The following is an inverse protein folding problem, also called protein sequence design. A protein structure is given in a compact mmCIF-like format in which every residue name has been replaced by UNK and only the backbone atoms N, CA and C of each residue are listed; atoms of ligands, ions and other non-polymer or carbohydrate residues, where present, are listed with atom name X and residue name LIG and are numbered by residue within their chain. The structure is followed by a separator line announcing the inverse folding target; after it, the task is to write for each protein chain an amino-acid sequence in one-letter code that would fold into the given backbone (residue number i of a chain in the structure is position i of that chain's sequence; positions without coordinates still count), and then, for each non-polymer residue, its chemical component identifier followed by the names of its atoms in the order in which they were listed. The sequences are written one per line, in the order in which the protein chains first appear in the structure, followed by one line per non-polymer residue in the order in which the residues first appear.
data_IF_962912661936
#
_entry.id   IF_962912661936
#
_cell.length_a   1.000
_cell.length_b   1.000
_cell.length_c   1.000
_cell.angle_alpha   90.00
_cell.angle_beta   90.00
_cell.angle_gamma   90.00
#
_symmetry.space_group_name_H-M   'P 1'
#
loop_
_entity.id
_entity.type
_entity.pdbx_description
1 polymer ?
#
# COMPACT_ATOMS: atom_id res chain seq x y z
N UNK A 1 0.29 14.31 4.76
CA UNK A 1 -1.01 15.64 4.68
C UNK A 1 -0.63 16.35 6.09
N UNK A 2 -0.79 15.70 6.92
CA UNK A 2 -1.04 16.66 8.04
C UNK A 2 0.14 17.39 8.51
N UNK A 3 1.47 17.29 7.72
CA UNK A 3 2.35 18.14 7.70
C UNK A 3 2.49 19.72 6.27
N UNK A 4 1.06 19.20 5.78
CA UNK A 4 1.31 20.46 4.88
C UNK A 4 0.67 21.80 4.95
N UNK A 5 -0.19 22.22 6.04
CA UNK A 5 -0.81 23.29 6.42
C UNK A 5 0.41 24.10 7.16
N UNK A 6 1.45 23.48 7.75
CA UNK A 6 2.89 24.22 8.07
C UNK A 6 2.21 25.00 8.87
N UNK A 7 1.84 24.72 10.03
CA UNK A 7 1.31 25.88 11.51
C UNK A 7 2.13 24.67 12.30
N UNK A 8 2.32 25.55 13.79
CA UNK A 8 3.23 25.59 14.84
C UNK A 8 3.35 23.83 14.80
N UNK A 9 2.17 23.14 14.96
CA UNK A 9 1.90 21.85 15.68
C UNK A 9 2.83 20.86 14.46
N UNK A 10 2.89 21.08 13.52
CA UNK A 10 3.55 20.65 11.99
C UNK A 10 4.73 20.63 12.33
N UNK A 11 5.07 21.81 12.76
CA UNK A 11 6.25 22.13 12.57
C UNK A 11 7.41 21.47 14.03
N UNK A 12 6.42 21.55 14.95
CA UNK A 12 7.24 20.92 15.82
C UNK A 12 6.83 19.17 15.87
N UNK A 13 6.17 18.98 15.28
CA UNK A 13 6.27 17.48 15.06
C UNK A 13 7.09 16.84 14.03
N UNK A 14 7.59 17.69 12.95
CA UNK A 14 9.13 17.13 11.92
C UNK A 14 9.98 17.50 12.66
N UNK A 15 10.04 18.81 13.51
CA UNK A 15 11.44 19.18 14.06
C UNK A 15 11.72 17.69 15.51
N UNK A 16 10.73 17.55 15.67
CA UNK A 16 10.97 16.31 17.21
C UNK A 16 11.14 14.84 16.38
N UNK A 17 10.24 14.66 15.21
CA UNK A 17 10.49 13.43 14.85
C UNK A 17 11.74 13.32 13.82
N UNK A 18 12.63 14.39 13.13
CA UNK A 18 13.48 14.63 12.59
C UNK A 18 15.13 14.20 13.36
N UNK A 19 15.19 14.94 14.72
CA UNK A 19 15.29 14.74 16.04
C UNK A 19 16.11 13.49 16.73
N UNK A 20 14.88 12.69 15.95
CA UNK A 20 14.82 11.05 16.10
C UNK A 20 16.03 10.51 15.17
N UNK A 21 16.08 11.22 14.03
CA UNK A 21 17.62 10.36 13.08
C UNK A 21 18.49 9.98 13.92
N UNK A 22 19.30 10.90 14.38
CA UNK A 22 20.66 10.70 14.78
C UNK A 22 20.83 10.01 15.56
N UNK A 23 19.68 8.75 16.00
CA UNK A 23 19.52 8.22 17.57
C UNK A 23 20.27 6.70 16.08
N UNK A 24 19.73 6.91 15.24
CA UNK A 24 20.04 5.16 14.38
C UNK A 24 21.59 5.49 14.04
N UNK A 25 22.35 4.34 14.46
CA UNK A 25 23.80 3.78 14.03
C UNK A 25 23.99 4.04 12.43
N UNK A 26 24.76 4.68 12.45
CA UNK A 26 25.76 4.28 10.77
C UNK A 26 24.90 5.62 9.62
N UNK A 27 23.75 5.97 9.81
CA UNK A 27 22.92 6.32 8.85
C UNK A 27 21.94 7.59 9.55
N UNK A 28 21.98 7.60 10.51
CA UNK A 28 21.26 9.05 11.14
C UNK A 28 21.45 10.35 10.64
N UNK A 29 22.71 11.04 9.97
CA UNK A 29 22.79 12.00 9.66
C UNK A 29 22.78 11.95 8.35
N UNK A 30 22.62 11.27 7.59
CA UNK A 30 22.38 10.91 6.25
C UNK A 30 20.79 10.71 6.09
N UNK A 31 20.23 10.13 6.57
CA UNK A 31 18.43 10.18 6.92
C UNK A 31 18.30 11.44 7.09
N UNK A 32 18.59 12.20 8.24
CA UNK A 32 18.30 13.58 8.34
C UNK A 32 18.14 14.21 7.00
N UNK A 33 19.23 14.73 6.62
CA UNK A 33 19.68 15.30 5.56
C UNK A 33 18.49 15.10 4.08
N UNK A 34 18.13 13.71 3.77
CA UNK A 34 17.38 13.28 2.81
C UNK A 34 16.01 13.93 3.30
N UNK A 35 15.80 13.76 4.50
CA UNK A 35 14.64 14.07 5.40
C UNK A 35 14.07 15.38 5.11
N UNK A 36 15.26 16.59 5.59
CA UNK A 36 14.91 17.81 5.66
C UNK A 36 15.52 18.57 4.93
N UNK A 37 16.28 18.52 4.15
CA UNK A 37 16.84 18.90 3.25
C UNK A 37 18.28 20.20 3.68
N UNK A 38 18.42 20.27 4.56
CA UNK A 38 18.87 21.62 4.88
C UNK A 38 19.73 21.14 6.55
N UNK A 39 20.31 22.38 7.69
CA UNK A 39 20.43 22.59 8.94
C UNK A 39 19.40 22.57 9.67
N UNK A 40 18.42 22.62 9.32
CA UNK A 40 17.13 22.91 10.17
C UNK A 40 15.70 22.46 9.29
N UNK A 41 14.51 22.36 9.92
CA UNK A 41 13.68 22.33 9.21
C UNK A 41 13.31 23.67 8.63
N UNK A 42 12.97 23.66 7.50
CA UNK A 42 12.62 25.28 6.59
C UNK A 42 11.81 24.99 5.65
N UNK A 43 11.11 26.53 4.46
CA UNK A 43 10.93 25.81 3.11
C UNK A 43 11.32 24.63 2.06
N UNK A 44 12.39 24.36 2.79
CA UNK A 44 12.74 23.39 1.74
C UNK A 44 12.72 21.55 2.13
N UNK A 45 12.25 21.68 2.92
CA UNK A 45 11.45 20.59 4.25
C UNK A 45 10.15 20.38 3.41
N UNK A 46 9.34 21.27 3.57
CA UNK A 46 7.62 21.48 2.80
C UNK A 46 8.08 20.83 1.82
N UNK A 47 8.55 21.42 0.57
CA UNK A 47 8.60 21.20 -0.77
C UNK A 47 8.64 19.60 -0.58
N UNK A 48 9.28 18.99 0.01
CA UNK A 48 9.41 17.83 -0.32
C UNK A 48 9.01 17.14 0.43
N UNK A 49 7.94 17.37 1.72
CA UNK A 49 7.18 16.60 2.51
C UNK A 49 6.42 16.46 1.43
N UNK A 50 5.86 17.72 0.50
CA UNK A 50 4.75 18.21 -0.77
C UNK A 50 4.88 17.50 -1.73
N UNK A 51 6.12 17.21 -2.38
CA UNK A 51 6.43 16.10 -3.36
C UNK A 51 6.34 14.64 -2.88
N UNK A 52 6.55 14.60 -1.94
CA UNK A 52 6.43 13.10 -0.94
C UNK A 52 5.12 12.47 -0.98
N UNK A 53 4.18 13.36 -0.28
CA UNK A 53 3.23 12.75 0.04
C UNK A 53 2.27 13.10 -1.49
N UNK A 54 1.97 14.08 -2.39
CA UNK A 54 1.15 14.28 -3.20
C UNK A 54 1.75 13.61 -4.67
N UNK A 55 2.96 13.45 -4.83
CA UNK A 55 3.52 12.21 -6.07
C UNK A 55 3.65 10.79 -5.44
N UNK A 56 4.95 11.29 -4.69
CA UNK A 56 5.51 9.74 -4.75
C UNK A 56 4.78 8.66 -4.01
N UNK A 57 4.08 9.25 -2.59
CA UNK A 57 3.01 8.19 -2.02
C UNK A 57 1.78 7.45 -2.85
N UNK A 58 0.90 8.18 -3.37
CA UNK A 58 0.09 8.15 -4.31
C UNK A 58 0.30 7.26 -5.20
N UNK A 59 1.98 7.49 -5.80
CA UNK A 59 2.09 6.68 -6.85
C UNK A 59 2.11 5.26 -6.35
N UNK A 60 3.11 5.11 -5.65
CA UNK A 60 3.70 4.48 -4.69
C UNK A 60 2.61 3.04 -3.73
N UNK A 61 1.61 3.72 -3.49
CA UNK A 61 0.07 2.96 -3.20
C UNK A 61 -0.30 2.46 -4.66
N UNK A 62 -0.88 3.35 -5.45
CA UNK A 62 -0.91 2.75 -6.72
C UNK A 62 -0.17 1.48 -7.11
N UNK A 63 1.29 1.56 -7.71
CA UNK A 63 1.79 0.11 -7.65
C UNK A 63 1.66 -0.63 -6.87
N UNK A 64 1.84 -0.71 -5.34
CA UNK A 64 1.91 -2.17 -4.57
C UNK A 64 -0.23 -2.45 -4.86
N UNK A 65 -0.90 -1.31 -5.35
CA UNK A 65 -2.07 -1.87 -5.49
C UNK A 65 -2.36 -2.33 -6.78
N UNK A 66 -1.60 -2.40 -7.68
CA UNK A 66 -1.42 -2.94 -8.95
C UNK A 66 -1.08 -4.73 -9.37
N UNK A 67 0.33 -4.35 -8.06
CA UNK A 67 0.82 -5.75 -7.72
C UNK A 67 0.49 -6.62 -6.69
N UNK A 68 -1.30 -5.90 -6.03
CA UNK A 68 -2.62 -6.89 -5.04
C UNK A 68 -3.09 -7.20 -6.02
N UNK A 69 -3.45 -6.65 -6.70
CA UNK A 69 -4.29 -7.29 -7.77
C UNK A 69 -3.88 -8.22 -8.59
N UNK A 70 -2.75 -8.08 -9.31
CA UNK A 70 -1.91 -8.58 -10.68
C UNK A 70 -2.05 -10.26 -9.35
N UNK A 71 -1.08 -9.93 -8.04
CA UNK A 71 -1.22 -11.07 -7.06
C UNK A 71 -2.51 -11.79 -6.61
N UNK A 72 -3.53 -11.32 -6.69
CA UNK A 72 -4.76 -11.76 -6.32
C UNK A 72 -5.79 -12.33 -7.85
N UNK A 73 -5.16 -12.09 -9.01
CA UNK A 73 -5.82 -12.72 -9.96
C UNK A 73 -4.60 -13.68 -10.84
N UNK A 74 -3.35 -13.62 -10.32
CA UNK A 74 -3.01 -14.73 -10.23
C UNK A 74 -2.85 -16.28 -9.42
N UNK A 75 -3.73 -15.52 -8.17
CA UNK A 75 -3.61 -16.66 -7.37
C UNK A 75 -4.69 -17.40 -7.41
N UNK A 76 -5.34 -16.54 -8.64
CA UNK A 76 -7.27 -17.61 -8.69
C UNK A 76 -8.21 -16.87 -7.92
N UNK A 77 -7.81 -15.66 -7.76
CA UNK A 77 -9.11 -15.08 -6.81
C UNK A 77 -9.03 -15.39 -5.11
N UNK A 78 -9.59 -14.69 -4.22
CA UNK A 78 -9.53 -14.85 -2.96
C UNK A 78 -10.61 -15.77 -2.41
N UNK A 79 -9.80 -17.46 -2.63
CA UNK A 79 -11.28 -18.32 -2.18
C UNK A 79 -11.82 -18.76 -2.56
N UNK A 80 -12.45 -19.05 -4.09
CA UNK A 80 -13.20 -19.53 -4.30
C UNK A 80 -13.42 -21.28 -3.64
N UNK A 81 -14.84 -21.63 -2.73
CA UNK A 81 -14.94 -22.72 -2.38
C UNK A 81 -14.06 -24.13 -3.41
N UNK A 82 -13.40 -24.74 -2.76
CA UNK A 82 -12.55 -25.86 -3.36
C UNK A 82 -13.32 -26.55 -4.68
N UNK A 83 -12.69 -26.43 -5.65
CA UNK A 83 -13.93 -27.20 -6.51
C UNK A 83 -14.49 -28.80 -6.51
N UNK A 84 -15.57 -28.74 -6.64
CA UNK A 84 -16.54 -29.94 -6.27
C UNK A 84 -15.66 -31.02 -6.51
N UNK A 85 -15.83 -32.02 -5.83
CA UNK A 85 -14.92 -33.23 -6.03
C UNK A 85 -15.92 -34.12 -7.02
N UNK A 86 -14.86 -34.75 -8.04
CA UNK A 86 -15.63 -35.41 -9.12
C UNK A 86 -16.74 -35.91 -9.06
N UNK A 87 -17.06 -36.81 -7.87
CA UNK A 87 -18.80 -37.56 -7.75
C UNK A 87 -19.79 -36.37 -7.80
N UNK A 88 -19.39 -35.40 -7.02
CA UNK A 88 -20.46 -33.80 -7.12
C UNK A 88 -21.08 -33.63 -8.47
N UNK A 89 -19.71 -33.68 -9.89
CA UNK A 89 -19.77 -33.31 -10.87
C UNK A 89 -20.83 -34.22 -11.64
N UNK A 90 -20.30 -35.65 -11.48
CA UNK A 90 -21.00 -36.69 -12.38
C UNK A 90 -22.16 -36.78 -11.64
N UNK A 91 -22.81 -36.75 -10.32
CA UNK A 91 -24.13 -36.62 -10.14
C UNK A 91 -25.02 -35.21 -10.45
N UNK A 92 -24.53 -34.05 -10.67
CA UNK A 92 -24.64 -32.94 -11.25
C UNK A 92 -25.30 -32.97 -12.37
N UNK A 93 -24.48 -33.74 -13.37
CA UNK A 93 -24.64 -33.69 -14.85
C UNK A 93 -25.66 -35.11 -15.12
N UNK A 94 -25.94 -36.24 -14.04
CA UNK A 94 -26.90 -36.93 -14.30
C UNK A 94 -27.98 -36.40 -13.71
N UNK A 95 -28.47 -35.78 -12.61
CA UNK A 95 -29.65 -34.74 -12.35
C UNK A 95 -30.14 -33.79 -13.38
N UNK A 96 -28.86 -33.27 -14.34
CA UNK A 96 -29.47 -32.55 -15.15
C UNK A 96 -29.75 -32.75 -16.53
N UNK A 97 -29.09 -34.77 -17.12
CA UNK A 97 -29.36 -35.29 -18.02
C UNK A 97 -30.82 -35.80 -17.42
N UNK A 98 -31.29 -36.16 -16.22
CA UNK A 98 -32.23 -37.12 -16.35
C UNK A 98 -33.53 -35.72 -16.11
N UNK A 99 -33.27 -34.78 -15.81
CA UNK A 99 -34.38 -32.97 -16.13
C UNK A 99 -34.41 -32.75 -17.35
N UNK A 100 -33.77 -33.44 -17.98
CA UNK A 100 -33.59 -32.48 -19.76
C UNK A 100 -34.38 -33.84 -19.93
N UNK A 101 -34.55 -34.79 -20.04
CA UNK A 101 -35.38 -36.79 -20.95
C UNK A 101 -36.93 -36.26 -20.07
N UNK A 102 -37.28 -35.03 -19.48
CA UNK A 102 -38.01 -34.80 -18.96
C UNK A 102 -39.10 -33.82 -19.65
N UNK A 103 -40.17 -34.46 -20.78
CA UNK A 103 -40.46 -33.22 -21.53
C UNK A 103 -41.89 -32.60 -20.71
#
# INVERSE_FOLDING_TARGET
GYLLPWDQIAIWAITVGTNLAPYTPILGDAVYKVIVGGSAVSQTTLVRFYVGHVIFFPLAAALLMAVHFWRIRKDGGAAGPPPPPRRELEAQAERVAAGSARP
#
